data_IF_005596511873
#
_entry.id   IF_005596511873
#
_cell.length_a   1.000
_cell.length_b   1.000
_cell.length_c   1.000
_cell.angle_alpha   90.00
_cell.angle_beta   90.00
_cell.angle_gamma   90.00
#
_symmetry.space_group_name_H-M   'P 1'
#
loop_
_entity.id
_entity.type
_entity.pdbx_description
1 polymer ?
#
# COMPACT_ATOMS: atom_id res chain seq x y z
N UNK A 1 2.18 16.69 -6.66
CA UNK A 1 1.40 16.17 -5.07
C UNK A 1 2.05 17.40 -4.10
N UNK A 2 0.90 18.23 -3.42
CA UNK A 2 0.95 19.70 -2.68
C UNK A 2 0.91 19.31 -1.91
N UNK A 3 1.04 18.28 -0.61
CA UNK A 3 1.74 18.58 0.68
C UNK A 3 1.91 17.03 0.82
N UNK A 4 3.27 16.92 1.11
CA UNK A 4 4.26 15.53 1.47
C UNK A 4 4.57 15.95 2.93
N UNK A 5 4.50 14.73 3.58
CA UNK A 5 4.88 14.96 5.12
C UNK A 5 5.41 13.63 5.22
N UNK A 6 6.68 13.06 6.03
CA UNK A 6 7.13 11.83 6.44
C UNK A 6 7.55 11.86 8.06
N UNK A 7 7.23 10.71 8.70
CA UNK A 7 7.28 10.88 10.35
C UNK A 7 8.16 9.49 10.64
N UNK A 8 8.83 9.42 11.70
CA UNK A 8 9.59 8.07 12.05
C UNK A 8 8.61 8.03 13.25
N UNK A 9 7.83 6.71 13.75
CA UNK A 9 7.05 6.74 15.23
C UNK A 9 8.02 5.72 15.47
N UNK A 10 7.62 5.33 16.87
CA UNK A 10 8.33 3.86 17.32
C UNK A 10 8.68 2.83 16.22
N UNK A 11 7.40 1.74 15.82
CA UNK A 11 6.99 0.81 15.36
C UNK A 11 7.18 1.40 13.85
N UNK A 12 7.19 2.39 13.19
CA UNK A 12 6.89 2.41 11.55
C UNK A 12 7.44 3.82 11.17
N UNK A 13 7.09 3.94 10.10
CA UNK A 13 7.63 5.02 9.25
C UNK A 13 6.69 5.18 7.88
N UNK A 14 5.99 6.68 8.30
CA UNK A 14 4.45 6.96 7.69
C UNK A 14 5.13 8.38 6.88
N UNK A 15 4.39 7.97 5.49
CA UNK A 15 4.53 8.51 4.24
C UNK A 15 3.63 9.34 4.16
N UNK A 16 3.15 10.58 3.63
CA UNK A 16 1.53 11.18 3.47
C UNK A 16 1.59 12.17 2.43
N UNK A 17 0.46 11.82 1.90
CA UNK A 17 0.74 12.95 0.78
C UNK A 17 -0.81 13.33 0.59
N UNK A 18 -1.17 14.64 0.06
CA UNK A 18 -2.07 15.08 -0.50
C UNK A 18 -2.10 15.81 -1.62
N UNK A 19 -2.97 15.10 -2.53
CA UNK A 19 -3.11 15.49 -4.34
C UNK A 19 -2.99 16.91 -5.11
N UNK A 20 -2.54 17.41 -5.22
CA UNK A 20 -2.88 19.21 -6.27
C UNK A 20 -4.29 18.92 -6.76
N UNK A 21 -4.33 20.36 -6.36
CA UNK A 21 -5.95 20.56 -7.54
C UNK A 21 -5.75 20.02 -9.03
N UNK A 22 -4.48 20.05 -9.75
CA UNK A 22 -4.15 20.01 -10.90
C UNK A 22 -3.99 18.17 -11.16
N UNK A 23 -3.97 17.35 -10.12
CA UNK A 23 -3.85 16.11 -10.10
C UNK A 23 -5.17 15.68 -11.32
N UNK A 24 -4.82 14.46 -12.07
CA UNK A 24 -5.39 13.85 -12.92
C UNK A 24 -6.34 12.13 -12.21
N UNK A 25 -7.28 12.21 -12.32
CA UNK A 25 -7.83 11.18 -12.19
C UNK A 25 -7.09 9.71 -12.27
N UNK A 26 -7.08 8.90 -11.24
CA UNK A 26 -5.97 7.56 -11.64
C UNK A 26 -7.06 6.60 -10.86
N UNK A 27 -7.47 5.51 -11.12
CA UNK A 27 -8.25 4.27 -10.36
C UNK A 27 -7.18 3.18 -10.14
N UNK A 28 -7.86 2.23 -9.62
CA UNK A 28 -7.57 0.38 -9.29
C UNK A 28 -8.89 0.26 -9.27
N UNK A 29 -8.94 -0.60 -10.48
CA UNK A 29 -10.37 -0.96 -11.14
C UNK A 29 -11.17 0.09 -11.17
N UNK A 30 -12.19 -0.22 -10.51
CA UNK A 30 -13.36 0.27 -10.53
C UNK A 30 -13.42 1.93 -9.40
N UNK A 31 -11.99 1.98 -8.86
CA UNK A 31 -12.11 2.58 -7.79
C UNK A 31 -11.02 3.96 -7.91
N UNK A 32 -11.84 5.23 -7.62
CA UNK A 32 -10.56 6.32 -7.35
C UNK A 32 -9.72 6.45 -6.95
N UNK A 33 -8.19 6.71 -6.55
CA UNK A 33 -7.36 6.54 -6.21
C UNK A 33 -6.53 7.66 -5.93
N UNK A 34 -6.31 8.24 -6.80
CA UNK A 34 -6.06 9.69 -7.35
C UNK A 34 -6.69 10.51 -7.52
N UNK A 35 -7.10 11.55 -7.38
CA UNK A 35 -8.09 12.88 -7.86
C UNK A 35 -7.17 14.39 -6.78
N UNK A 36 -7.76 15.13 -7.14
CA UNK A 36 -7.64 16.71 -6.41
C UNK A 36 -8.23 16.49 -4.93
N UNK A 37 -7.68 16.96 -3.66
CA UNK A 37 -7.64 16.78 -2.57
C UNK A 37 -7.05 15.30 -2.13
N UNK A 38 -7.54 14.28 -2.83
CA UNK A 38 -7.27 12.65 -2.48
C UNK A 38 -6.05 12.77 -1.82
N UNK A 39 -6.11 12.16 -0.48
CA UNK A 39 -4.63 11.72 0.23
C UNK A 39 -4.02 10.23 0.54
N UNK A 40 -2.89 9.96 0.24
CA UNK A 40 -2.67 8.59 0.66
C UNK A 40 -1.59 8.51 1.76
N UNK A 41 -1.37 7.40 2.42
CA UNK A 41 -0.61 7.67 3.66
C UNK A 41 -0.04 5.77 3.37
N UNK A 42 1.24 5.96 3.16
CA UNK A 42 1.93 4.71 3.63
C UNK A 42 2.58 4.34 4.44
N UNK A 43 3.04 3.26 5.11
CA UNK A 43 2.84 2.61 6.45
C UNK A 43 4.10 1.32 5.76
N UNK A 44 5.44 2.07 6.55
CA UNK A 44 6.49 1.06 6.56
C UNK A 44 6.67 0.72 7.99
N UNK A 45 6.05 -0.91 7.74
CA UNK A 45 6.27 -1.40 9.36
C UNK A 45 7.43 -2.19 9.51
N UNK A 46 8.42 -1.58 10.66
CA UNK A 46 9.68 -2.13 11.02
C UNK A 46 9.99 -3.47 11.85
N UNK A 47 9.34 -4.53 11.34
CA UNK A 47 8.60 -5.72 11.66
C UNK A 47 9.22 -6.28 10.57
N UNK A 48 9.55 -6.35 9.44
CA UNK A 48 9.86 -6.56 8.40
C UNK A 48 8.19 -7.02 7.26
N UNK A 49 6.86 -6.46 7.71
CA UNK A 49 5.92 -6.80 7.00
C UNK A 49 5.83 -6.18 5.44
N UNK A 50 5.23 -5.93 4.89
CA UNK A 50 5.10 -5.39 3.57
C UNK A 50 4.30 -3.76 3.82
N UNK A 51 4.68 -2.97 2.94
CA UNK A 51 4.19 -1.60 3.07
C UNK A 51 2.59 -1.87 2.77
N UNK A 52 2.06 -0.67 3.45
CA UNK A 52 0.72 -0.86 3.15
C UNK A 52 0.34 0.91 3.03
N UNK A 53 -0.52 1.06 2.01
CA UNK A 53 -0.79 2.38 1.83
C UNK A 53 -2.48 2.22 1.99
N UNK A 54 -2.88 3.45 2.40
CA UNK A 54 -4.03 3.57 2.67
C UNK A 54 -4.79 4.52 1.73
N UNK A 55 -5.52 5.11 1.40
CA UNK A 55 -6.08 6.33 0.10
C UNK A 55 -7.39 6.98 1.21
N UNK A 56 -7.32 8.02 0.85
CA UNK A 56 -8.47 8.49 1.37
C UNK A 56 -9.13 9.48 0.32
N UNK A 57 -10.39 10.12 -0.05
CA UNK A 57 -10.82 11.12 -0.84
C UNK A 57 -10.89 12.19 -0.43
N UNK A 58 -11.23 13.44 -0.92
CA UNK A 58 -11.21 14.68 -0.23
C UNK A 58 -12.13 14.95 0.57
N UNK A 59 -12.75 13.91 0.72
CA UNK A 59 -13.71 13.88 2.17
C UNK A 59 -13.29 13.31 3.53
N UNK A 60 -11.78 12.84 3.27
CA UNK A 60 -11.20 12.39 4.39
C UNK A 60 -11.62 10.79 4.50
N UNK A 61 -12.51 10.17 3.80
CA UNK A 61 -12.83 8.81 3.73
C UNK A 61 -12.35 8.09 3.06
N UNK A 62 -12.16 6.66 3.45
CA UNK A 62 -11.07 5.74 3.28
C UNK A 62 -12.01 5.18 2.26
N UNK A 63 -11.11 5.19 1.09
CA UNK A 63 -11.29 4.25 -0.32
C UNK A 63 -10.51 3.08 -0.12
N UNK A 64 -10.02 2.24 0.78
CA UNK A 64 -9.11 1.52 0.28
C UNK A 64 -7.81 1.29 0.69
N UNK A 65 -7.30 0.00 0.76
CA UNK A 65 -5.83 -0.05 1.20
C UNK A 65 -4.94 -0.75 -0.10
N UNK A 66 -3.98 -0.26 -0.74
CA UNK A 66 -3.05 -0.77 -1.12
C UNK A 66 -2.08 -1.77 -0.46
N UNK A 67 -1.22 -3.72 -0.87
CA UNK A 67 -0.21 -4.02 -0.52
C UNK A 67 0.17 -4.50 -1.42
N UNK A 68 1.45 -3.55 -1.34
CA UNK A 68 2.32 -4.00 -2.92
C UNK A 68 2.87 -5.48 -2.24
N UNK A 69 2.90 -6.59 -3.31
CA UNK A 69 3.68 -7.41 -2.95
C UNK A 69 5.40 -7.48 -3.27
N UNK A 70 6.21 -7.48 -2.18
CA UNK A 70 8.17 -7.18 -1.67
C UNK A 70 8.63 -8.14 -1.37
N UNK A 71 9.94 -8.15 -1.65
CA UNK A 71 11.03 -8.66 -0.75
C UNK A 71 10.97 -8.14 0.61
N UNK A 72 11.58 -9.07 1.45
CA UNK A 72 11.80 -7.91 3.03
C UNK A 72 12.15 -6.65 2.97
N UNK A 73 11.32 -5.66 3.65
CA UNK A 73 11.53 -4.32 3.49
C UNK A 73 13.23 -4.49 4.18
N UNK A 74 14.17 -3.43 3.15
CA UNK A 74 15.43 -3.46 3.94
C UNK A 74 15.55 -1.81 4.16
N UNK A 75 16.40 -1.69 5.68
CA UNK A 75 16.55 -0.44 5.83
C UNK A 75 18.51 0.33 5.52
N UNK A 76 18.18 1.12 5.08
CA UNK A 76 19.33 1.75 4.87
C UNK A 76 19.57 3.13 5.24
N UNK A 77 20.66 3.25 6.10
CA UNK A 77 20.59 4.47 7.32
C UNK A 77 18.90 5.00 7.31
N UNK A 78 18.46 6.23 6.93
CA UNK A 78 17.28 6.93 6.74
C UNK A 78 16.21 6.34 6.04
N UNK A 79 16.78 5.38 5.19
CA UNK A 79 15.96 5.20 3.80
C UNK A 79 15.54 3.97 3.87
N UNK A 80 14.07 3.67 3.59
CA UNK A 80 13.44 2.16 3.48
C UNK A 80 13.18 1.81 2.11
N UNK A 81 13.52 0.72 1.79
CA UNK A 81 13.66 0.10 0.38
C UNK A 81 13.08 -1.08 0.29
N UNK A 82 11.78 -1.19 -0.58
CA UNK A 82 11.28 -2.58 -1.16
C UNK A 82 11.39 -3.35 -2.28
N UNK A 83 12.16 -4.35 -2.87
CA UNK A 83 11.78 -4.57 -4.14
C UNK A 83 10.71 -5.20 -4.66
N UNK A 84 9.96 -4.47 -5.43
CA UNK A 84 8.88 -5.07 -5.47
C UNK A 84 8.88 -6.26 -6.32
N UNK A 85 7.85 -7.45 -6.44
CA UNK A 85 7.41 -8.30 -7.14
C UNK A 85 6.58 -8.25 -7.94
N UNK A 86 5.91 -6.54 -8.04
CA UNK A 86 5.14 -7.12 -9.66
C UNK A 86 3.71 -6.75 -8.76
N UNK A 87 3.63 -7.71 -7.98
CA UNK A 87 1.93 -7.49 -7.50
C UNK A 87 1.58 -7.16 -6.58
N UNK A 88 0.49 -6.99 -6.39
CA UNK A 88 -0.02 -6.34 -5.34
C UNK A 88 -1.48 -6.58 -4.96
N UNK A 89 -2.31 -6.12 -3.70
CA UNK A 89 -3.21 -6.40 -2.82
C UNK A 89 -4.53 -5.38 -2.58
N UNK A 90 -5.27 -4.81 -3.48
CA UNK A 90 -6.60 -4.32 -3.26
C UNK A 90 -7.36 -4.90 -2.14
N UNK A 91 -7.50 -4.27 -1.40
CA UNK A 91 -8.55 -4.56 -0.21
C UNK A 91 -9.63 -3.30 0.31
N UNK A 92 -10.68 -3.22 -0.73
CA UNK A 92 -11.57 -2.63 -0.47
C UNK A 92 -12.37 -2.02 0.92
N UNK A 93 -12.98 -1.15 1.32
CA UNK A 93 -13.58 -1.05 2.74
C UNK A 93 -14.31 -1.99 3.30
N UNK A 94 -14.86 -2.43 2.11
CA UNK A 94 -16.16 -3.71 2.53
C UNK A 94 -15.51 -4.70 2.61
N UNK A 95 -14.04 -5.14 2.60
CA UNK A 95 -13.63 -6.60 2.67
C UNK A 95 -13.33 -7.14 1.33
N UNK A 96 -13.83 -7.03 0.64
CA UNK A 96 -13.29 -7.13 -1.15
C UNK A 96 -11.78 -7.33 -1.16
N UNK A 97 -11.13 -8.51 -1.48
CA UNK A 97 -9.73 -8.80 -1.99
C UNK A 97 -9.52 -8.40 -3.45
N UNK A 98 -8.74 -8.47 -4.05
CA UNK A 98 -8.48 -7.96 -5.56
C UNK A 98 -7.21 -8.04 -5.75
N UNK A 99 -6.23 -9.23 -6.72
CA UNK A 99 -5.15 -8.96 -6.96
C UNK A 99 -4.50 -8.32 -7.87
N UNK A 100 -3.85 -7.59 -8.11
CA UNK A 100 -3.11 -6.54 -8.95
C UNK A 100 -1.48 -6.84 -9.51
N UNK A 101 -1.55 -7.09 -10.81
CA UNK A 101 -0.29 -7.16 -11.69
C UNK A 101 -0.26 -8.09 -11.60
N UNK A 102 -0.87 -9.80 -11.82
CA UNK A 102 -1.03 -10.88 -12.29
C UNK A 102 -0.62 -10.96 -13.98
N UNK A 103 -0.33 -9.99 -14.93
CA UNK A 103 0.01 -9.94 -16.31
C UNK A 103 1.49 -9.48 -16.51
N UNK A 104 1.20 -8.81 -15.88
CA UNK A 104 3.88 -8.23 -15.38
C UNK A 104 4.23 -9.27 -14.76
N UNK A 105 3.70 -9.69 -13.99
CA UNK A 105 4.74 -10.48 -13.23
C UNK A 105 4.30 -11.70 -13.79
N UNK A 106 3.36 -12.50 -14.50
CA UNK A 106 3.90 -13.73 -15.70
C UNK A 106 4.70 -13.06 -16.38
N UNK A 107 4.70 -12.40 -17.07
CA UNK A 107 5.69 -11.45 -18.05
C UNK A 107 6.84 -11.66 -17.46
N UNK A 108 7.34 -10.97 -16.62
CA UNK A 108 8.36 -10.98 -15.69
C UNK A 108 9.10 -12.30 -14.94
N UNK A 109 8.29 -13.32 -14.85
CA UNK A 109 8.80 -14.61 -14.48
C UNK A 109 8.84 -15.54 -15.70
N UNK A 110 8.44 -15.57 -16.64
CA UNK A 110 8.66 -15.91 -17.90
C UNK A 110 9.83 -15.69 -18.85
N UNK A 111 9.87 -13.98 -18.64
CA UNK A 111 11.32 -13.52 -18.80
C UNK A 111 12.18 -13.64 -18.13
N UNK A 112 12.53 -14.47 -16.93
CA UNK A 112 13.47 -14.50 -16.24
C UNK A 112 13.95 -12.92 -15.33
N UNK A 113 13.35 -11.70 -15.33
CA UNK A 113 13.40 -10.74 -14.61
C UNK A 113 13.25 -11.08 -13.13
N UNK A 114 12.20 -11.89 -12.69
CA UNK A 114 11.92 -12.36 -11.51
C UNK A 114 12.69 -14.03 -11.32
N UNK A 115 13.51 -13.74 -10.47
CA UNK A 115 13.74 -15.30 -10.15
C UNK A 115 12.72 -16.13 -9.55
N UNK A 116 13.36 -17.51 -9.52
CA UNK A 116 12.69 -18.47 -9.43
C UNK A 116 12.11 -18.45 -7.46
N UNK A 117 12.50 -17.93 -6.78
CA UNK A 117 13.04 -17.57 -5.29
C UNK A 117 11.84 -16.52 -5.09
N UNK A 118 12.24 -15.36 -5.99
CA UNK A 118 11.44 -14.43 -5.89
C UNK A 118 10.06 -14.23 -6.53
N UNK A 119 9.83 -15.50 -7.66
CA UNK A 119 8.34 -16.42 -7.53
C UNK A 119 7.97 -16.99 -6.74
N UNK A 120 8.65 -17.82 -5.78
CA UNK A 120 8.24 -18.75 -4.86
C UNK A 120 7.52 -17.68 -3.58
N UNK A 121 8.42 -16.68 -3.42
CA UNK A 121 8.47 -15.73 -2.23
C UNK A 121 7.15 -14.46 -2.55
N UNK A 122 6.59 -14.13 -3.38
CA UNK A 122 5.17 -13.87 -4.06
C UNK A 122 4.28 -14.64 -3.92
N UNK A 123 3.99 -15.95 -4.26
CA UNK A 123 3.18 -17.02 -4.29
C UNK A 123 2.94 -17.36 -2.56
N UNK A 124 3.65 -17.91 -2.02
CA UNK A 124 3.60 -17.94 -0.63
C UNK A 124 3.46 -16.31 0.16
N UNK A 125 3.52 -15.69 -0.15
CA UNK A 125 2.87 -13.89 0.66
C UNK A 125 1.69 -13.82 0.39
N UNK A 126 1.37 -14.18 -0.83
CA UNK A 126 -0.50 -14.26 -1.32
C UNK A 126 -0.98 -14.71 -0.68
N UNK A 127 -0.77 -15.83 -0.39
CA UNK A 127 -1.48 -16.89 0.60
C UNK A 127 -1.38 -16.56 2.26
N UNK A 128 0.12 -16.18 2.83
CA UNK A 128 -0.03 -15.34 4.01
C UNK A 128 -1.34 -14.68 4.26
N UNK A 129 -1.09 -13.34 3.44
CA UNK A 129 -1.85 -12.15 3.55
C UNK A 129 -3.35 -12.43 2.99
N UNK A 130 -3.58 -12.90 2.24
CA UNK A 130 -5.45 -13.81 1.93
C UNK A 130 -5.76 -14.00 3.32
N UNK A 131 -5.45 -15.23 4.00
CA UNK A 131 -5.61 -15.81 4.87
C UNK A 131 -5.45 -14.65 6.13
N UNK A 132 -4.47 -13.65 6.49
CA UNK A 132 -5.20 -12.75 7.79
C UNK A 132 -5.64 -12.03 7.39
N UNK A 133 -6.00 -11.45 6.00
CA UNK A 133 -7.72 -10.58 5.56
C UNK A 133 -8.54 -11.48 5.83
N UNK A 134 -8.36 -12.52 5.78
CA UNK A 134 -9.57 -13.63 5.49
C UNK A 134 -10.52 -13.50 7.20
N UNK A 135 -9.59 -13.67 8.19
CA UNK A 135 -9.32 -13.48 9.79
C UNK A 135 -9.45 -12.29 10.01
N UNK A 136 -9.44 -10.74 9.44
CA UNK A 136 -9.40 -9.93 10.01
C UNK A 136 -8.27 -9.03 10.49
N UNK A 137 -7.49 -9.87 10.59
CA UNK A 137 -5.53 -9.66 11.25
C UNK A 137 -4.83 -9.13 10.40
N UNK A 138 -5.22 -8.55 9.45
CA UNK A 138 -4.39 -7.65 8.15
C UNK A 138 -5.67 -6.72 7.34
N UNK A 139 -4.94 -5.35 7.43
CA UNK A 139 -4.21 -4.63 8.15
C UNK A 139 -3.94 -5.07 9.19
N UNK A 140 -2.57 -4.46 10.13
CA UNK A 140 -2.35 -4.35 11.30
C UNK A 140 -4.06 -3.06 12.14
N UNK A 141 -4.28 -3.23 13.27
CA UNK A 141 -5.15 -2.79 13.95
C UNK A 141 -4.83 -1.31 13.71
N UNK A 142 -3.28 -1.06 14.08
CA UNK A 142 -3.36 0.72 13.89
C UNK A 142 -3.11 1.28 12.81
N UNK A 143 -3.02 0.64 11.69
CA UNK A 143 -3.43 1.00 10.06
C UNK A 143 -4.59 0.73 9.80
N UNK A 144 -5.36 -0.17 10.32
CA UNK A 144 -6.97 -0.35 9.38
C UNK A 144 -7.65 1.02 10.58
N UNK A 145 -7.58 1.85 11.86
CA UNK A 145 -7.91 2.77 12.68
C UNK A 145 -7.46 3.83 12.16
N UNK A 146 -6.18 3.92 11.30
CA UNK A 146 -5.80 5.52 11.59
C UNK A 146 -6.54 6.14 10.48
N UNK A 147 -6.68 7.44 11.14
CA UNK A 147 -7.88 8.32 9.98
C UNK A 147 -7.19 9.79 10.20
N UNK A 148 -7.46 10.26 9.25
CA UNK A 148 -7.03 11.78 9.08
C UNK A 148 -7.70 12.63 10.17
N UNK A 149 -6.57 13.26 10.95
CA UNK A 149 -7.43 14.43 11.42
C UNK A 149 -7.80 15.82 11.29
N UNK A 150 -8.72 16.37 11.30
CA UNK A 150 -9.35 17.39 10.64
C UNK A 150 -8.60 18.50 10.68
N UNK A 151 -7.90 19.11 10.30
CA UNK A 151 -6.82 19.95 10.52
C UNK A 151 -7.64 21.32 10.87
N UNK A 152 -7.78 21.81 11.90
CA UNK A 152 -8.83 22.75 12.68
C UNK A 152 -8.15 24.20 11.85
N UNK A 153 -9.59 24.43 11.14
CA UNK A 153 -9.52 25.98 10.64
C UNK A 153 -9.94 26.57 11.11
N UNK A 154 -8.66 27.38 12.20
CA UNK A 154 -9.07 28.63 12.68
C UNK A 154 -8.95 30.01 11.98
#
# INVERSE_FOLDING_TARGET
MGDYRSQLLDKMFVERATWRQSAPTQRIGDTVVVAPGYVWVRFWLLNGEEPIEKYFDDHRTVVGFYIPLCMPVQRRGAAFFARSLLLGLWLHPNGRLTVLGEDEFEAAANSGELTPVEVEHAEYRIRILTLEISQKRYPPGMVRTFALADEYQG
#
